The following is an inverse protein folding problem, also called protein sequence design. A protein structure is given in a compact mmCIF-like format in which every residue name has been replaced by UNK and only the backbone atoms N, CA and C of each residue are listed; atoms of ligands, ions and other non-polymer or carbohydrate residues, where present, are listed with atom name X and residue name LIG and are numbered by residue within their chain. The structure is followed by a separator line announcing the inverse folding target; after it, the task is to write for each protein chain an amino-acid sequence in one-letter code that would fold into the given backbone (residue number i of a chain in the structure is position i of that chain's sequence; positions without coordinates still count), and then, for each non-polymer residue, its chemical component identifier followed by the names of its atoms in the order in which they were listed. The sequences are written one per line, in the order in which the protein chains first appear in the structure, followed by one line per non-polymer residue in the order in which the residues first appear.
data_IF_387375061693
#
_entry.id   IF_387375061693
#
_cell.length_a   1.000
_cell.length_b   1.000
_cell.length_c   1.000
_cell.angle_alpha   90.00
_cell.angle_beta   90.00
_cell.angle_gamma   90.00
#
_symmetry.space_group_name_H-M   'P 1'
#
loop_
_entity.id
_entity.type
_entity.pdbx_description
1 polymer ?
#
# COMPACT_ATOMS: atom_id res chain seq x y z
N UNK A 1 26.38 11.94 -15.81
CA UNK A 1 26.17 10.87 -16.37
C UNK A 1 26.30 9.42 -16.09
N UNK A 2 27.77 9.14 -15.26
CA UNK A 2 27.95 7.98 -14.13
C UNK A 2 27.18 8.05 -13.22
N UNK A 3 26.79 9.01 -12.46
CA UNK A 3 26.70 9.25 -10.85
C UNK A 3 24.94 9.34 -11.42
N UNK A 4 24.52 9.30 -12.08
CA UNK A 4 23.35 9.93 -12.74
C UNK A 4 22.50 8.25 -12.79
N UNK A 5 23.17 7.36 -13.70
CA UNK A 5 22.36 5.68 -13.87
C UNK A 5 22.93 5.40 -12.17
N UNK A 6 23.68 5.51 -11.65
CA UNK A 6 24.17 4.64 -10.21
C UNK A 6 23.01 5.07 -9.07
N UNK A 7 22.38 6.49 -9.33
CA UNK A 7 21.63 7.26 -8.43
C UNK A 7 20.25 6.64 -8.56
N UNK A 8 19.84 6.62 -10.14
CA UNK A 8 18.72 5.75 -10.79
C UNK A 8 18.14 4.49 -9.67
N UNK A 9 19.88 3.08 -10.08
CA UNK A 9 19.90 2.16 -9.69
C UNK A 9 19.35 2.17 -8.15
N UNK A 10 19.95 3.15 -6.99
CA UNK A 10 20.16 3.24 -5.52
C UNK A 10 18.20 3.41 -5.29
N UNK A 11 18.18 4.45 -6.11
CA UNK A 11 16.34 4.48 -6.17
C UNK A 11 15.74 3.60 -6.33
N UNK A 12 15.76 2.92 -7.65
CA UNK A 12 14.85 1.32 -7.43
C UNK A 12 15.31 0.15 -6.65
N UNK A 13 16.69 0.30 -6.50
CA UNK A 13 16.34 -1.04 -5.29
C UNK A 13 16.19 -0.64 -3.77
N UNK A 14 16.08 0.94 -3.45
CA UNK A 14 15.55 1.53 -2.02
C UNK A 14 13.89 1.26 -2.38
N UNK A 15 13.22 1.54 -3.47
CA UNK A 15 11.80 1.45 -3.71
C UNK A 15 11.16 0.12 -3.45
N UNK A 16 12.31 -1.06 -4.34
CA UNK A 16 11.99 -2.11 -4.08
C UNK A 16 12.02 -2.83 -2.84
N UNK A 17 13.13 -2.48 -2.10
CA UNK A 17 13.05 -2.95 -0.75
C UNK A 17 11.63 -2.37 0.45
N UNK A 18 11.55 -1.32 0.08
CA UNK A 18 10.62 -0.60 0.61
C UNK A 18 9.11 -1.30 0.13
N UNK A 19 8.71 -1.27 -0.87
CA UNK A 19 7.92 -2.36 -1.56
C UNK A 19 7.91 -3.98 -0.81
N UNK A 20 8.57 -4.57 -0.75
CA UNK A 20 8.72 -5.57 0.37
C UNK A 20 8.51 -5.80 1.39
N UNK A 21 9.15 -4.97 2.11
CA UNK A 21 9.04 -4.55 3.97
C UNK A 21 7.71 -3.72 3.63
N UNK A 22 7.13 -3.49 2.48
CA UNK A 22 5.29 -2.68 2.81
C UNK A 22 4.48 -3.02 3.33
N UNK A 23 4.54 -4.15 4.35
CA UNK A 23 3.39 -4.29 5.38
C UNK A 23 3.48 -3.91 7.26
N UNK A 24 4.76 -3.80 7.38
CA UNK A 24 4.86 -3.16 8.84
C UNK A 24 5.92 -1.82 8.85
N UNK A 25 5.94 -1.17 7.68
CA UNK A 25 6.45 0.49 7.57
C UNK A 25 5.08 1.09 7.06
N UNK A 26 4.36 0.99 6.71
CA UNK A 26 2.92 1.80 5.72
C UNK A 26 1.84 1.69 6.29
N UNK A 27 2.04 0.48 7.68
CA UNK A 27 0.91 0.18 8.50
C UNK A 27 0.77 1.81 9.37
N UNK A 28 1.78 1.90 10.47
CA UNK A 28 1.84 3.12 11.18
C UNK A 28 1.84 4.62 10.11
N UNK A 29 2.64 4.59 9.40
CA UNK A 29 2.36 5.39 8.32
C UNK A 29 0.94 5.84 7.92
N UNK A 30 -0.05 4.89 7.69
CA UNK A 30 -1.42 5.33 6.95
C UNK A 30 -2.30 5.36 8.03
N UNK A 31 -2.22 4.45 9.39
CA UNK A 31 -2.44 5.09 10.83
C UNK A 31 -2.39 6.74 10.60
N UNK A 32 -1.33 6.79 10.93
CA UNK A 32 -0.85 8.67 11.25
C UNK A 32 -1.19 9.59 10.48
N UNK A 33 -1.24 8.74 9.06
CA UNK A 33 -1.98 9.57 7.55
C UNK A 33 -3.80 9.86 7.90
N UNK A 34 -4.21 8.77 8.35
CA UNK A 34 -5.74 8.62 8.04
C UNK A 34 -6.15 9.34 9.33
N UNK A 35 -5.97 9.66 10.54
CA UNK A 35 -6.21 10.15 11.42
C UNK A 35 -5.47 11.72 11.36
N UNK A 36 -4.83 11.83 10.71
CA UNK A 36 -4.51 13.53 10.75
C UNK A 36 -5.54 13.80 9.12
N UNK A 37 -5.62 13.15 8.44
CA UNK A 37 -6.36 13.27 6.79
C UNK A 37 -7.99 13.53 7.88
N UNK A 38 -8.52 13.04 8.65
CA UNK A 38 -9.59 13.00 9.54
C UNK A 38 -9.76 14.29 9.96
N UNK A 39 -8.95 14.53 10.50
CA UNK A 39 -8.92 16.39 11.37
C UNK A 39 -9.02 16.98 10.18
N UNK A 40 -7.57 16.76 9.14
CA UNK A 40 -8.17 18.23 8.30
C UNK A 40 -9.01 18.21 7.38
N UNK A 41 -9.44 17.39 6.97
CA UNK A 41 -11.00 17.27 6.02
C UNK A 41 -12.40 17.35 6.72
N UNK A 42 -11.76 18.74 8.32
CA UNK A 42 -12.99 19.26 9.02
C UNK A 42 -14.56 18.31 9.17
N UNK A 43 -14.09 16.93 8.71
CA UNK A 43 -15.06 16.12 9.31
C UNK A 43 -15.45 16.06 10.54
N UNK A 44 -16.26 17.14 11.27
CA UNK A 44 -16.21 16.84 13.08
C UNK A 44 -16.27 15.49 13.71
N UNK A 45 -15.76 14.94 14.54
CA UNK A 45 -15.72 13.59 15.13
C UNK A 45 -16.94 13.45 15.67
N UNK A 46 -17.99 14.22 15.88
CA UNK A 46 -19.59 13.38 15.81
C UNK A 46 -20.03 12.95 14.76
N UNK A 47 -19.16 13.34 13.40
CA UNK A 47 -20.31 12.73 11.99
C UNK A 47 -19.97 11.54 11.92
N UNK A 48 -18.21 10.80 12.15
CA UNK A 48 -18.30 10.39 12.19
C UNK A 48 -18.54 8.82 13.04
N UNK A 49 -18.67 9.53 14.47
CA UNK A 49 -19.56 8.78 15.23
C UNK A 49 -21.08 8.60 15.31
N UNK A 50 -21.55 9.64 14.65
CA UNK A 50 -23.03 9.66 13.68
C UNK A 50 -22.73 8.67 12.79
N UNK A 51 -22.62 8.08 12.21
CA UNK A 51 -22.81 7.22 11.20
C UNK A 51 -21.69 6.09 11.75
N UNK A 52 -20.86 5.63 12.71
CA UNK A 52 -20.62 4.61 13.21
C UNK A 52 -21.57 4.26 14.03
N UNK A 53 -22.40 5.52 14.84
CA UNK A 53 -23.43 4.79 15.64
C UNK A 53 -24.75 4.26 14.92
N UNK A 54 -24.92 5.08 13.66
CA UNK A 54 -25.85 4.22 12.69
C UNK A 54 -25.84 3.26 12.19
N UNK A 55 -24.45 3.00 11.76
CA UNK A 55 -23.65 1.45 11.39
C UNK A 55 -24.25 0.40 12.55
N UNK A 56 -23.68 0.89 13.71
CA UNK A 56 -23.38 -0.08 14.86
C UNK A 56 -25.26 -0.24 15.12
N UNK A 57 -25.79 1.12 14.48
CA UNK A 57 -27.70 0.36 14.95
C UNK A 57 -28.16 -0.54 14.21
N UNK A 58 -27.59 -0.38 12.68
CA UNK A 58 -28.41 -1.20 11.85
C UNK A 58 -27.84 -2.77 12.46
N UNK A 59 -26.55 -2.57 12.62
CA UNK A 59 -25.79 -3.93 12.67
C UNK A 59 -26.91 -4.43 13.96
N UNK A 60 -27.07 -4.24 15.18
CA UNK A 60 -27.92 -4.15 15.94
C UNK A 60 -29.45 -4.74 15.87
N UNK A 61 -29.56 -3.92 14.97
CA UNK A 61 -31.17 -4.51 14.63
C UNK A 61 -31.41 -5.97 13.45
N UNK A 62 -30.38 -5.74 12.47
CA UNK A 62 -29.78 -7.36 11.87
C UNK A 62 -29.86 -8.21 13.21
N UNK A 63 -28.72 -8.04 14.13
CA UNK A 63 -28.27 -9.22 15.06
C UNK A 63 -29.74 -9.75 15.67
N UNK A 64 -31.08 -8.79 15.77
CA UNK A 64 -31.92 -8.48 16.97
C UNK A 64 -32.98 -9.08 16.13
N UNK A 65 -33.29 -9.33 14.63
CA UNK A 65 -34.04 -9.89 13.90
C UNK A 65 -33.83 -11.45 13.66
N UNK A 66 -32.32 -11.63 13.61
CA UNK A 66 -31.83 -12.77 13.70
C UNK A 66 -32.26 -13.50 14.82
N UNK A 67 -32.03 -12.76 15.87
CA UNK A 67 -32.66 -13.51 17.20
C UNK A 67 -33.76 -13.73 17.57
N UNK A 68 -34.87 -12.95 16.94
CA UNK A 68 -36.20 -13.05 16.90
C UNK A 68 -36.64 -14.35 16.02
N UNK A 69 -35.56 -14.58 14.63
CA UNK A 69 -35.65 -15.81 14.03
C UNK A 69 -35.70 -16.87 14.74
N UNK A 70 -34.23 -16.59 15.39
CA UNK A 70 -34.02 -18.35 16.05
C UNK A 70 -35.18 -18.23 17.01
N UNK A 71 -35.90 -16.98 18.13
CA UNK A 71 -36.62 -17.40 18.80
C UNK A 71 -37.60 -17.97 18.09
N UNK A 72 -38.46 -17.78 16.70
CA UNK A 72 -39.15 -18.16 16.05
C UNK A 72 -39.67 -19.89 15.85
N UNK A 73 -38.17 -19.84 15.08
CA UNK A 73 -37.44 -21.43 14.82
C UNK A 73 -37.48 -22.02 16.00
N UNK A 74 -37.10 -21.90 17.23
CA UNK A 74 -36.74 -22.93 19.24
C UNK A 74 -38.10 -21.94 19.35
N UNK A 75 -39.38 -21.62 18.85
CA UNK A 75 -40.48 -22.09 19.60
C UNK A 75 -40.67 -23.13 19.39
N UNK A 76 -40.38 -24.14 18.27
CA UNK A 76 -40.84 -25.48 17.73
C UNK A 76 -39.73 -26.53 18.42
N UNK A 77 -38.50 -26.20 18.74
CA UNK A 77 -37.32 -26.88 19.73
C UNK A 77 -37.33 -26.83 21.21
N UNK A 78 -37.19 -27.56 21.71
CA UNK A 78 -36.84 -27.36 23.23
C UNK A 78 -35.42 -26.82 23.67
N UNK A 79 -34.79 -26.32 22.61
CA UNK A 79 -33.23 -25.91 22.92
C UNK A 79 -33.33 -24.33 23.31
N UNK A 80 -32.65 -24.23 24.50
CA UNK A 80 -32.60 -22.77 24.89
C UNK A 80 -31.66 -21.86 23.93
N UNK A 81 -32.02 -20.90 23.84
CA UNK A 81 -31.37 -20.13 23.03
C UNK A 81 -30.21 -19.52 23.63
N UNK A 82 -29.21 -19.09 23.23
CA UNK A 82 -28.09 -18.60 23.96
C UNK A 82 -27.81 -16.89 23.43
N UNK A 83 -28.59 -16.03 24.18
CA UNK A 83 -28.39 -14.64 24.25
C UNK A 83 -27.18 -13.93 24.00
N UNK A 84 -26.23 -14.56 24.60
CA UNK A 84 -24.75 -13.76 24.80
C UNK A 84 -24.43 -13.69 23.81
N UNK A 85 -24.51 -14.08 22.01
CA UNK A 85 -24.15 -13.92 20.64
C UNK A 85 -24.57 -12.83 20.10
N UNK A 86 -26.05 -11.91 20.76
CA UNK A 86 -26.73 -11.17 20.22
C UNK A 86 -26.40 -9.90 21.18
N UNK A 87 -25.42 -9.94 21.91
CA UNK A 87 -25.34 -8.49 23.25
C UNK A 87 -24.10 -7.64 22.13
N UNK A 88 -24.47 -6.56 22.90
CA UNK A 88 -23.61 -5.71 21.50
C UNK A 88 -22.52 -5.42 21.73
N UNK A 89 -21.75 -5.90 21.27
CA UNK A 89 -19.67 -6.17 21.19
C UNK A 89 -20.00 -4.65 19.94
N UNK A 90 -19.58 -3.81 21.08
CA UNK A 90 -19.15 -2.10 20.81
C UNK A 90 -17.68 -2.15 20.09
N UNK A 91 -17.61 -1.51 19.18
CA UNK A 91 -15.88 -1.10 18.59
C UNK A 91 -15.98 -1.95 17.63
N UNK A 92 -15.20 -3.86 18.07
CA UNK A 92 -15.17 -4.47 17.41
C UNK A 92 -15.34 -5.34 15.93
N UNK A 93 -16.59 -5.32 15.51
CA UNK A 93 -17.01 -5.80 14.26
C UNK A 93 -16.51 -5.14 13.54
N UNK A 94 -16.82 -4.16 13.38
CA UNK A 94 -16.68 -3.27 12.08
C UNK A 94 -15.12 -3.41 12.01
N UNK A 95 -14.39 -2.26 13.00
CA UNK A 95 -12.75 -2.54 12.84
C UNK A 95 -12.45 -3.96 12.00
N UNK A 96 -12.88 -5.34 12.52
CA UNK A 96 -12.30 -6.22 11.62
C UNK A 96 -12.87 -6.06 10.72
N UNK A 97 -14.11 -6.29 10.45
CA UNK A 97 -14.51 -6.85 9.35
C UNK A 97 -14.93 -6.09 7.82
N UNK A 98 -14.74 -4.42 7.93
CA UNK A 98 -14.72 -3.44 7.15
C UNK A 98 -13.31 -2.73 6.74
N UNK A 99 -13.16 -2.10 8.40
CA UNK A 99 -11.58 -1.41 7.97
C UNK A 99 -9.90 -1.78 7.96
N UNK A 100 -10.55 -3.35 8.42
CA UNK A 100 -8.80 -3.72 8.30
C UNK A 100 -8.73 -4.71 7.11
N UNK A 101 -9.63 -5.15 6.23
CA UNK A 101 -9.90 -5.56 5.08
C UNK A 101 -9.60 -4.41 3.93
N UNK A 102 -10.15 -3.50 4.42
CA UNK A 102 -9.58 -2.16 2.90
C UNK A 102 -8.82 -1.40 3.17
N UNK A 103 -7.84 -1.01 4.41
CA UNK A 103 -6.92 -0.90 4.73
C UNK A 103 -5.74 -1.92 4.51
N UNK A 104 -5.63 -2.94 4.38
CA UNK A 104 -5.13 -4.17 3.90
C UNK A 104 -4.74 -4.20 2.39
N UNK A 105 -6.08 -3.93 1.81
CA UNK A 105 -6.41 -3.51 0.15
C UNK A 105 -5.60 -2.38 -0.15
N UNK A 106 -5.83 -1.35 0.26
CA UNK A 106 -5.31 0.01 0.07
C UNK A 106 -3.68 -0.44 0.27
N UNK A 107 -3.24 -0.68 1.05
CA UNK A 107 -1.58 -1.46 0.94
C UNK A 107 -1.29 -2.08 0.10
N UNK A 108 -1.95 -3.28 -0.40
CA UNK A 108 -1.50 -4.01 -1.66
C UNK A 108 -1.58 -3.12 -2.43
N UNK A 109 -2.64 -1.97 -2.78
CA UNK A 109 -2.40 -1.58 -4.59
C UNK A 109 -1.34 -0.55 -3.84
N UNK A 110 -0.86 -0.02 -3.04
CA UNK A 110 0.20 0.75 -2.81
C UNK A 110 1.88 -0.02 -2.82
N UNK A 111 1.97 -0.94 -2.42
CA UNK A 111 3.10 -1.92 -2.85
C UNK A 111 2.98 -2.46 -3.99
N UNK A 112 2.11 -2.44 -5.16
CA UNK A 112 1.87 -2.59 -6.32
C UNK A 112 2.11 -1.45 -7.34
N UNK A 113 1.64 -0.51 -6.80
CA UNK A 113 2.08 0.61 -7.85
C UNK A 113 3.42 0.94 -7.19
N UNK A 114 3.90 0.84 -6.26
CA UNK A 114 5.63 1.40 -5.77
C UNK A 114 6.53 0.34 -6.24
N UNK A 115 5.78 -1.07 -6.45
CA UNK A 115 7.07 -1.88 -7.02
C UNK A 115 6.99 -1.67 -8.78
N UNK A 116 6.16 -1.44 -9.25
CA UNK A 116 5.92 -0.85 -10.50
C UNK A 116 6.53 -0.04 -10.87
N UNK A 117 6.85 1.15 -10.02
CA UNK A 117 7.68 2.51 -10.09
C UNK A 117 8.65 1.76 -9.76
N UNK A 118 9.46 1.52 -9.33
CA UNK A 118 10.50 0.28 -9.16
C UNK A 118 11.46 0.04 -10.10
N UNK A 119 10.65 -0.72 -11.04
CA UNK A 119 10.97 -1.47 -12.56
C UNK A 119 11.35 -0.57 -13.33
N UNK A 120 10.15 0.71 -13.20
CA UNK A 120 10.19 1.69 -14.21
C UNK A 120 11.70 2.44 -13.73
N UNK A 121 12.20 2.62 -12.67
CA UNK A 121 13.44 3.76 -12.47
C UNK A 121 14.08 2.36 -12.56
N UNK A 122 14.33 0.84 -12.49
CA UNK A 122 15.70 0.16 -13.16
C UNK A 122 15.54 0.63 -14.64
N UNK A 123 14.57 0.33 -15.41
CA UNK A 123 14.58 0.18 -17.22
C UNK A 123 14.99 1.95 -17.42
N UNK A 124 14.98 2.93 -16.58
CA UNK A 124 15.68 4.38 -16.99
C UNK A 124 17.14 4.26 -16.95
N UNK A 125 17.76 3.17 -15.71
CA UNK A 125 18.67 3.34 -15.00
C UNK A 125 19.87 2.17 -16.21
N UNK A 126 19.31 1.75 -16.88
CA UNK A 126 19.43 0.23 -17.83
C UNK A 126 20.25 1.27 -18.83
N UNK A 127 19.08 2.07 -19.88
CA UNK A 127 18.90 2.95 -20.73
C UNK A 127 19.93 4.23 -20.40
N UNK A 128 20.32 4.69 -19.35
CA UNK A 128 20.90 5.68 -19.38
C UNK A 128 22.52 4.91 -19.30
N UNK A 129 22.50 3.65 -18.53
CA UNK A 129 24.01 3.35 -18.17
C UNK A 129 24.31 2.63 -20.07
N UNK A 130 23.79 2.36 -20.68
CA UNK A 130 23.62 1.60 -21.94
C UNK A 130 24.36 3.27 -22.87
N UNK A 131 23.67 4.26 -22.75
CA UNK A 131 24.25 5.00 -23.29
C UNK A 131 25.16 5.99 -22.45
N UNK A 132 25.62 5.81 -22.15
CA UNK A 132 27.05 6.64 -20.91
C UNK A 132 27.62 5.29 -21.44
N UNK A 133 28.12 4.48 -21.64
CA UNK A 133 28.69 3.54 -22.16
C UNK A 133 29.12 3.63 -23.83
N UNK A 134 28.12 4.11 -24.67
CA UNK A 134 28.42 3.93 -25.93
C UNK A 134 29.08 5.37 -25.87
N UNK A 135 28.74 6.42 -25.37
CA UNK A 135 29.38 7.39 -25.64
C UNK A 135 31.48 7.12 -25.14
N UNK A 136 31.48 6.71 -23.79
CA UNK A 136 32.49 6.48 -23.45
C UNK A 136 33.49 5.79 -24.20
N UNK A 137 32.98 4.18 -25.01
CA UNK A 137 33.21 3.38 -25.29
C UNK A 137 33.94 4.28 -27.29
N UNK A 138 32.42 5.02 -27.60
CA UNK A 138 33.53 6.06 -28.48
C UNK A 138 34.32 7.34 -28.37
N UNK A 139 34.65 7.69 -27.20
CA UNK A 139 35.64 8.28 -26.91
C UNK A 139 37.19 8.06 -26.63
N UNK A 140 36.60 6.74 -26.33
CA UNK A 140 38.10 5.33 -26.51
C UNK A 140 38.60 5.16 -27.51
N UNK A 141 37.94 4.77 -28.39
CA UNK A 141 38.27 5.36 -29.86
C UNK A 141 38.72 5.75 -30.51
N UNK A 142 38.12 7.13 -30.42
CA UNK A 142 38.63 8.46 -31.27
C UNK A 142 40.12 8.44 -30.24
N UNK A 143 40.48 8.51 -29.28
CA UNK A 143 42.16 8.31 -28.46
C UNK A 143 42.75 7.49 -29.37
N UNK A 144 42.29 5.89 -29.46
CA UNK A 144 42.74 5.17 -30.09
C UNK A 144 43.76 5.57 -31.35
N UNK A 145 42.33 5.55 -32.05
CA UNK A 145 42.63 6.72 -33.50
C UNK A 145 43.50 7.73 -33.82
N UNK A 146 43.13 8.56 -33.06
CA UNK A 146 44.56 9.94 -32.41
C UNK A 146 45.91 8.97 -32.31
N UNK A 147 46.08 8.13 -31.46
CA UNK A 147 47.42 7.74 -31.25
C UNK A 147 48.14 6.96 -31.86
N UNK A 148 46.90 5.98 -32.77
CA UNK A 148 47.94 5.53 -34.35
C UNK A 148 48.38 6.46 -35.57
N UNK A 149 47.38 7.18 -35.38
CA UNK A 149 47.66 8.92 -36.62
C UNK A 149 49.03 9.26 -36.39
N UNK A 150 48.96 9.65 -35.08
CA UNK A 150 50.42 9.66 -34.82
C UNK A 150 51.61 9.22 -34.44
N UNK A 151 51.46 7.93 -34.46
CA UNK A 151 52.72 7.55 -34.32
C UNK A 151 52.74 6.84 -36.08
N UNK A 152 52.44 6.17 -36.97
CA UNK A 152 51.96 6.60 -38.33
C UNK A 152 52.95 7.70 -39.23
N UNK A 153 52.91 8.51 -38.75
CA UNK A 153 53.69 9.87 -39.24
C UNK A 153 54.99 10.36 -38.27
N UNK A 154 55.11 9.68 -37.00
CA UNK A 154 57.15 9.15 -37.06
C UNK A 154 57.60 7.89 -37.64
#
# INVERSE_FOLDING_TARGET
MKIFYIVLYCISALLFIVAMLGSSITKDLFDSYSEKTLEYSGLKKNSVQNIDNKIDDLIYKSKQIELKIERIKNFFSQEKIDESKYQRENTALLQKNIYDPLINMLNQIFRFAMMFVSVVFLMFAVIFHLAYRGIELRKRVYRLEAIVLAGKQS
#
